data_IF_921657271367
#
_entry.id   IF_921657271367
#
_cell.length_a   1.000
_cell.length_b   1.000
_cell.length_c   1.000
_cell.angle_alpha   90.00
_cell.angle_beta   90.00
_cell.angle_gamma   90.00
#
_symmetry.space_group_name_H-M   'P 1'
#
loop_
_entity.id
_entity.type
_entity.pdbx_description
1 polymer ?
#
# COMPACT_ATOMS: atom_id res chain seq x y z
N UNK A 1 9.05 3.41 27.60
CA UNK A 1 8.47 2.95 27.32
C UNK A 1 8.94 2.50 25.97
N UNK A 2 9.44 1.37 25.65
CA UNK A 2 9.87 1.16 23.88
C UNK A 2 8.20 1.41 23.11
N UNK A 3 8.60 2.36 22.09
CA UNK A 3 6.98 2.25 20.96
C UNK A 3 7.64 1.49 20.23
N UNK A 4 6.52 0.54 19.90
CA UNK A 4 6.44 -0.68 19.32
C UNK A 4 6.76 0.13 18.08
N UNK A 5 7.10 -0.61 17.23
CA UNK A 5 7.79 -0.30 15.50
C UNK A 5 6.52 -0.64 14.62
N UNK A 6 5.72 0.04 14.31
CA UNK A 6 4.43 -0.63 12.77
C UNK A 6 5.22 -1.13 12.10
N UNK A 7 4.90 -2.00 11.72
CA UNK A 7 5.51 -3.00 10.89
C UNK A 7 4.54 -2.91 9.43
N UNK A 8 4.96 -2.36 8.49
CA UNK A 8 4.50 -1.84 6.86
C UNK A 8 5.06 -3.27 5.88
N UNK A 9 3.96 -3.16 5.10
CA UNK A 9 4.44 -3.59 3.97
C UNK A 9 4.58 -2.34 2.82
N UNK A 10 5.44 -2.16 2.26
CA UNK A 10 5.49 -0.99 1.09
C UNK A 10 4.54 -2.09 -0.57
N UNK A 11 3.79 -1.25 -0.73
CA UNK A 11 3.12 -0.98 -2.59
C UNK A 11 3.42 0.06 -3.30
N UNK A 12 3.68 -0.24 -4.55
CA UNK A 12 3.81 0.58 -5.12
C UNK A 12 3.89 0.66 -6.67
N UNK A 13 3.39 1.38 -7.65
CA UNK A 13 3.42 1.36 -8.95
C UNK A 13 4.73 2.44 -9.61
N UNK A 14 5.73 1.92 -10.27
CA UNK A 14 6.75 3.07 -10.60
C UNK A 14 6.91 3.04 -11.73
N UNK A 15 7.46 4.28 -12.31
CA UNK A 15 7.49 4.29 -13.78
C UNK A 15 8.68 4.56 -14.44
N UNK A 16 9.66 4.20 -15.40
CA UNK A 16 10.66 4.70 -15.71
C UNK A 16 10.75 5.83 -16.55
N UNK A 17 9.38 6.45 -16.82
CA UNK A 17 9.78 7.98 -17.12
C UNK A 17 9.62 9.02 -16.41
N UNK A 18 9.29 8.70 -15.02
CA UNK A 18 9.17 9.64 -13.82
C UNK A 18 10.79 10.05 -13.90
N UNK A 19 10.71 11.59 -13.27
CA UNK A 19 12.23 11.94 -12.97
C UNK A 19 13.43 11.35 -12.52
N UNK A 20 12.72 10.55 -11.63
CA UNK A 20 14.19 9.33 -11.28
C UNK A 20 14.40 8.25 -11.54
N UNK A 21 15.18 6.91 -11.79
CA UNK A 21 15.32 5.82 -12.25
C UNK A 21 14.69 4.75 -11.04
N UNK A 22 13.80 4.00 -11.64
CA UNK A 22 12.77 2.90 -10.60
C UNK A 22 13.72 2.42 -9.80
N UNK A 23 15.08 2.16 -9.50
CA UNK A 23 16.07 1.57 -8.49
C UNK A 23 15.81 3.17 -7.28
N UNK A 24 16.14 4.04 -7.82
CA UNK A 24 16.41 5.36 -6.72
C UNK A 24 14.68 5.83 -6.41
N UNK A 25 13.40 5.77 -7.12
CA UNK A 25 12.18 5.67 -6.91
C UNK A 25 11.86 4.72 -5.10
N UNK A 26 12.35 3.61 -5.65
CA UNK A 26 12.22 2.27 -4.16
C UNK A 26 13.26 2.67 -3.03
N UNK A 27 14.36 3.49 -3.47
CA UNK A 27 15.00 3.73 -2.21
C UNK A 27 14.52 5.15 -1.75
N UNK A 28 14.00 5.86 -2.02
CA UNK A 28 13.00 7.38 -1.62
C UNK A 28 12.10 6.37 -0.82
N UNK A 29 11.63 5.62 -1.07
CA UNK A 29 10.56 5.08 -0.63
C UNK A 29 10.50 4.21 0.73
N UNK A 30 12.00 3.04 0.79
CA UNK A 30 12.14 2.45 2.10
C UNK A 30 12.83 4.07 2.62
N UNK A 31 13.22 5.03 2.17
CA UNK A 31 13.83 6.05 3.38
C UNK A 31 12.91 6.61 3.62
N UNK A 32 11.79 6.74 3.13
CA UNK A 32 10.16 7.49 3.96
C UNK A 32 9.75 6.92 4.69
N UNK A 33 9.48 5.12 4.52
CA UNK A 33 9.63 4.22 5.57
C UNK A 33 10.22 4.49 6.74
N UNK A 34 11.81 4.39 6.87
CA UNK A 34 12.52 4.40 7.77
C UNK A 34 12.57 5.33 8.92
N UNK A 35 12.63 7.09 8.09
CA UNK A 35 12.42 8.21 8.18
C UNK A 35 11.25 8.51 9.38
N UNK A 36 10.40 7.84 9.21
CA UNK A 36 8.97 7.36 10.27
C UNK A 36 9.20 6.54 11.43
N UNK A 37 10.51 5.54 11.48
CA UNK A 37 10.57 4.53 12.42
C UNK A 37 10.33 3.23 11.90
N UNK A 38 9.08 3.18 11.10
CA UNK A 38 8.49 1.53 10.96
C UNK A 38 9.49 0.78 10.58
N UNK A 39 9.26 -0.66 11.04
CA UNK A 39 10.07 -2.01 10.38
C UNK A 39 9.52 -2.19 8.76
N UNK A 40 10.13 -2.25 7.75
CA UNK A 40 9.53 -3.11 6.35
C UNK A 40 9.54 -4.53 6.35
N UNK A 41 8.34 -5.32 6.24
CA UNK A 41 8.23 -6.31 6.59
C UNK A 41 8.37 -7.03 4.84
N UNK A 42 7.71 -6.68 4.09
CA UNK A 42 8.04 -7.03 2.81
C UNK A 42 7.35 -5.77 1.65
N UNK A 43 7.90 -5.57 0.28
CA UNK A 43 7.93 -4.90 -1.04
C UNK A 43 7.01 -5.55 -1.80
N UNK A 44 5.95 -4.97 -2.57
CA UNK A 44 5.74 -4.89 -3.94
C UNK A 44 5.95 -4.02 -5.02
N UNK A 45 6.31 -4.69 -5.62
CA UNK A 45 6.97 -3.20 -7.32
C UNK A 45 6.31 -3.74 -8.50
N UNK A 46 4.92 -3.03 -9.19
CA UNK A 46 4.64 -2.62 -10.51
C UNK A 46 5.67 -1.99 -10.81
N UNK A 47 6.61 -2.47 -12.19
CA UNK A 47 7.57 -1.74 -12.66
C UNK A 47 7.11 -1.28 -14.36
N UNK A 48 7.04 -0.20 -14.81
CA UNK A 48 6.30 -0.07 -15.93
C UNK A 48 5.08 -0.58 -16.22
N UNK A 49 3.94 -1.06 -15.69
CA UNK A 49 2.53 -2.04 -15.95
C UNK A 49 1.75 -0.55 -17.35
N UNK A 50 1.17 -0.98 -17.96
CA UNK A 50 0.17 -0.40 -19.02
C UNK A 50 -0.99 0.31 -18.10
N UNK A 51 -0.86 1.74 -17.86
CA UNK A 51 -1.69 2.53 -16.74
C UNK A 51 -3.57 1.48 -16.37
N UNK A 52 -3.87 1.19 -17.72
CA UNK A 52 -5.23 0.33 -18.08
C UNK A 52 -5.09 -0.63 -17.69
N UNK A 53 -3.93 -1.61 -17.20
CA UNK A 53 -3.86 -3.20 -16.75
C UNK A 53 -4.72 -3.67 -16.00
N UNK A 54 -5.88 -4.27 -16.11
CA UNK A 54 -6.65 -4.78 -15.30
C UNK A 54 -6.28 -5.45 -13.97
N UNK A 55 -6.49 -5.35 -13.00
CA UNK A 55 -6.38 -5.81 -11.47
C UNK A 55 -6.37 -7.50 -11.75
N UNK A 56 -6.93 -8.20 -12.20
CA UNK A 56 -6.87 -9.65 -12.59
C UNK A 56 -4.87 -9.56 -12.98
N UNK A 57 -4.60 -8.93 -13.76
CA UNK A 57 -3.20 -9.08 -14.85
C UNK A 57 -2.02 -8.19 -13.82
N UNK A 58 -2.57 -7.79 -12.82
CA UNK A 58 -1.41 -6.94 -11.53
C UNK A 58 -0.92 -8.22 -10.83
N UNK A 59 0.06 -8.88 -11.46
CA UNK A 59 0.48 -10.00 -10.67
C UNK A 59 0.75 -9.85 -9.42
N UNK A 60 2.12 -8.68 -8.48
CA UNK A 60 2.20 -8.10 -7.24
C UNK A 60 1.14 -7.21 -6.43
N UNK A 61 0.18 -6.70 -6.99
CA UNK A 61 -1.10 -6.87 -6.22
C UNK A 61 -1.84 -7.93 -5.68
N UNK A 62 -1.77 -8.90 -6.82
CA UNK A 62 -2.48 -10.26 -6.01
C UNK A 62 -1.30 -11.11 -5.03
N UNK A 63 -0.15 -10.97 -4.98
CA UNK A 63 0.77 -11.43 -3.96
C UNK A 63 0.74 -10.64 -2.91
N UNK A 64 0.54 -9.52 -3.17
CA UNK A 64 0.37 -8.58 -2.02
C UNK A 64 -1.07 -8.92 -1.22
N UNK A 65 -2.03 -8.76 -1.96
CA UNK A 65 -3.43 -9.19 -1.83
C UNK A 65 -3.84 -10.41 -0.78
N UNK A 66 -2.89 -11.72 -1.59
CA UNK A 66 -3.07 -13.03 -1.01
C UNK A 66 -2.07 -13.20 0.16
N UNK A 67 -1.78 -12.83 -0.11
CA UNK A 67 -0.08 -12.84 1.31
C UNK A 67 -0.93 -11.88 2.66
N UNK A 68 -1.42 -10.70 2.21
CA UNK A 68 -2.59 -10.07 3.30
C UNK A 68 -3.33 -10.66 4.13
N UNK A 69 -4.05 -11.62 3.03
CA UNK A 69 -5.58 -12.40 3.06
C UNK A 69 -5.34 -13.64 4.15
N UNK A 70 -3.69 -14.45 4.14
CA UNK A 70 -3.61 -15.72 4.46
C UNK A 70 -2.64 -15.07 5.74
N UNK A 71 -2.77 -14.06 6.23
CA UNK A 71 -1.83 -13.44 7.22
C UNK A 71 -0.42 -13.96 7.35
N UNK A 72 0.35 -13.99 6.25
CA UNK A 72 1.35 -14.74 5.70
C UNK A 72 2.48 -13.43 6.45
N UNK A 73 2.00 -12.33 5.85
CA UNK A 73 3.14 -10.70 6.08
C UNK A 73 3.10 -10.12 7.85
N UNK A 74 2.02 -10.67 8.23
CA UNK A 74 2.34 -10.12 9.90
C UNK A 74 2.55 -8.57 9.88
N UNK A 75 1.60 -8.05 9.07
CA UNK A 75 2.06 -6.38 9.37
C UNK A 75 0.68 -5.85 9.85
N UNK A 76 1.00 -4.42 10.36
CA UNK A 76 0.33 -3.31 10.88
C UNK A 76 -0.37 -2.49 9.68
N UNK A 77 -0.06 -2.18 8.47
CA UNK A 77 -0.43 -1.22 7.87
C UNK A 77 0.55 -1.85 6.34
N UNK A 78 0.12 -0.82 5.31
CA UNK A 78 0.73 -1.17 4.28
C UNK A 78 1.11 0.45 3.99
N UNK A 79 2.35 1.12 3.47
CA UNK A 79 2.35 2.31 3.21
C UNK A 79 2.96 2.24 1.52
N UNK A 80 2.14 3.29 1.11
CA UNK A 80 1.67 3.92 -0.52
C UNK A 80 2.33 5.58 -0.88
N UNK A 81 2.35 5.39 -1.99
CA UNK A 81 2.76 6.75 -2.20
C UNK A 81 1.57 7.58 -2.05
N UNK A 82 0.55 7.32 -2.76
CA UNK A 82 -1.14 7.96 -2.47
C UNK A 82 -2.08 6.63 -2.98
N UNK A 83 -2.90 7.12 -3.15
CA UNK A 83 -4.59 6.12 -3.26
C UNK A 83 -4.65 5.76 -4.95
N UNK A 84 -3.77 7.01 -5.66
CA UNK A 84 -4.03 6.84 -7.39
C UNK A 84 -2.66 5.87 -7.95
N UNK A 85 -1.61 5.92 -6.76
CA UNK A 85 -0.72 4.50 -7.27
C UNK A 85 -1.35 3.13 -6.92
N UNK A 86 -2.07 2.91 -5.57
CA UNK A 86 -2.93 1.57 -5.84
C UNK A 86 -3.68 1.76 -6.96
N UNK A 87 -4.59 2.70 -7.52
CA UNK A 87 -5.47 2.74 -8.30
C UNK A 87 -4.89 3.76 -9.53
N UNK A 88 -5.09 3.26 -10.83
CA UNK A 88 -5.53 3.90 -11.91
C UNK A 88 -6.88 3.61 -12.15
N UNK A 89 -7.79 2.83 -11.29
CA UNK A 89 -8.56 2.37 -11.11
C UNK A 89 -10.19 2.98 -10.84
N UNK A 90 -11.41 1.75 -11.43
CA UNK A 90 -11.96 2.45 -11.12
C UNK A 90 -12.59 2.89 -9.33
N UNK A 91 -13.49 3.79 -9.64
CA UNK A 91 -14.48 4.07 -7.98
C UNK A 91 -14.49 2.56 -7.13
N UNK A 92 -15.21 1.33 -7.81
CA UNK A 92 -15.62 0.19 -7.38
C UNK A 92 -14.51 -0.81 -6.87
N UNK A 93 -13.01 -0.88 -7.54
CA UNK A 93 -12.38 -1.10 -7.34
C UNK A 93 -11.18 -0.90 -6.27
N UNK A 94 -11.40 0.65 -5.68
CA UNK A 94 -11.27 1.08 -4.91
C UNK A 94 -11.58 0.75 -3.85
N UNK A 95 -12.92 0.73 -3.79
CA UNK A 95 -13.90 0.79 -2.54
C UNK A 95 -13.70 -0.85 -1.93
N UNK A 96 -13.12 -1.70 -3.55
CA UNK A 96 -13.13 -3.32 -2.89
C UNK A 96 -11.50 -3.52 -2.02
N UNK A 97 -10.50 -2.42 -2.09
CA UNK A 97 -9.36 -2.30 -1.44
C UNK A 97 -9.59 -1.85 -0.19
N UNK A 98 -10.42 -0.62 -0.51
CA UNK A 98 -10.30 -0.41 1.31
C UNK A 98 -11.25 -1.59 1.65
N UNK A 99 -11.94 -1.94 1.66
CA UNK A 99 -12.95 -3.00 2.39
C UNK A 99 -12.10 -4.10 2.55
N UNK A 100 -10.81 -4.42 1.82
CA UNK A 100 -10.27 -5.13 1.85
C UNK A 100 -9.15 -5.46 3.41
N UNK A 101 -8.40 -4.07 3.15
CA UNK A 101 -7.84 -3.51 4.26
C UNK A 101 -8.59 -3.30 5.79
N UNK A 102 -9.74 -2.78 5.44
CA UNK A 102 -10.54 -3.09 6.95
C UNK A 102 -10.71 -4.68 7.50
N UNK A 103 -10.92 -5.16 6.62
CA UNK A 103 -11.30 -6.28 7.01
C UNK A 103 -10.22 -7.54 7.42
N UNK A 104 -8.84 -6.98 6.82
CA UNK A 104 -7.99 -7.93 7.62
C UNK A 104 -6.95 -6.79 8.67
N UNK A 105 -7.82 -5.47 9.16
CA UNK A 105 -7.54 -4.81 10.44
C UNK A 105 -5.90 -4.29 9.58
N UNK A 106 -5.41 -3.99 7.98
CA UNK A 106 -4.58 -2.67 7.60
C UNK A 106 -4.78 -1.78 7.55
N UNK A 107 -4.10 -0.54 8.28
CA UNK A 107 -3.90 0.45 8.07
C UNK A 107 -3.00 0.55 6.53
N UNK A 108 -3.65 1.88 5.76
CA UNK A 108 -2.96 2.39 4.70
C UNK A 108 -2.61 3.93 5.19
N UNK A 109 -1.21 3.55 5.01
CA UNK A 109 -0.23 4.76 5.22
C UNK A 109 0.40 5.82 3.88
N UNK A 110 -0.33 6.55 3.84
CA UNK A 110 0.45 7.64 2.46
C UNK A 110 1.38 8.55 2.88
N UNK A 111 1.71 9.50 1.76
CA UNK A 111 2.68 10.65 2.87
C UNK A 111 1.76 11.90 3.41
N UNK A 112 0.36 11.52 3.14
CA UNK A 112 -0.22 12.73 3.67
C UNK A 112 -0.79 12.65 5.21
N UNK A 113 -0.93 11.20 5.27
CA UNK A 113 -1.74 10.56 6.38
C UNK A 113 -1.60 9.01 6.59
N UNK A 114 -2.27 8.68 7.94
CA UNK A 114 -2.58 7.70 8.26
C UNK A 114 -4.08 7.33 7.98
N UNK A 115 -4.61 5.70 7.66
CA UNK A 115 -5.68 5.57 7.38
C UNK A 115 -6.12 4.40 7.98
N UNK A 116 -6.64 4.73 8.63
CA UNK A 116 -7.03 3.67 10.35
C UNK A 116 -8.63 2.92 9.55
N UNK A 117 -8.35 1.53 9.68
CA UNK A 117 -9.47 0.62 9.39
C UNK A 117 -11.15 1.28 10.42
N UNK A 118 -10.74 1.61 11.76
CA UNK A 118 -11.60 1.77 13.01
C UNK A 118 -12.20 3.47 12.25
N UNK A 119 -11.22 4.53 12.06
CA UNK A 119 -12.16 5.46 11.32
C UNK A 119 -12.46 5.53 10.53
N UNK A 120 -12.97 5.16 9.69
CA UNK A 120 -13.44 4.26 7.99
C UNK A 120 -15.13 4.18 8.11
N UNK A 121 -15.71 3.49 9.53
CA UNK A 121 -16.87 3.37 9.42
C UNK A 121 -17.73 5.15 10.57
N UNK A 122 -16.73 5.35 11.24
CA UNK A 122 -17.30 6.50 11.67
C UNK A 122 -17.70 7.77 10.35
N UNK A 123 -17.14 7.93 9.68
CA UNK A 123 -17.60 8.63 8.82
C UNK A 123 -18.93 8.43 7.93
N UNK A 124 -19.34 7.27 8.24
CA UNK A 124 -20.80 6.30 7.57
C UNK A 124 -21.76 6.08 8.13
N UNK A 125 -21.78 6.89 9.58
CA UNK A 125 -22.96 7.03 10.08
C UNK A 125 -23.32 8.59 10.03
N UNK A 126 -24.28 8.50 8.76
CA UNK A 126 -25.71 9.34 8.70
C UNK A 126 -26.97 8.87 9.21
#
# INVERSE_FOLDING_TARGET
METKKLRVAIFSRLYSKDNLPIPRQKERLREEVWSRGYEIVAEFWEEDLPPDLPLEERRELKRFMTAVWNNALNIDGVFIIDFENLSLISRKEYLNLMIFFEQNDIMVITREGIYCPDEWMAGLSF
#
